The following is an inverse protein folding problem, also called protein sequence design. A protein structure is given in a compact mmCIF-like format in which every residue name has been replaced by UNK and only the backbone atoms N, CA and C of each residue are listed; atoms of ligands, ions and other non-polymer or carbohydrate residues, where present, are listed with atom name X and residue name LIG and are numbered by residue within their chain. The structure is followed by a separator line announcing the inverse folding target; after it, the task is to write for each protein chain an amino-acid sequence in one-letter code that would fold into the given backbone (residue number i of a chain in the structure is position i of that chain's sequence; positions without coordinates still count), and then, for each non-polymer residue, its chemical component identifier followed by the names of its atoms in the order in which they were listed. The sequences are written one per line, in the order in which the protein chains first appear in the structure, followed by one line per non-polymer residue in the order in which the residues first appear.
data_IF_542387057584
#
_entry.id   IF_542387057584
#
_cell.length_a   1.000
_cell.length_b   1.000
_cell.length_c   1.000
_cell.angle_alpha   90.00
_cell.angle_beta   90.00
_cell.angle_gamma   90.00
#
_symmetry.space_group_name_H-M   'P 1'
#
loop_
_entity.id
_entity.type
_entity.pdbx_description
1 polymer ?
#
# COMPACT_ATOMS: atom_id res chain seq x y z
N UNK A 1 3.24 18.28 15.63
CA UNK A 1 3.58 16.78 15.46
C UNK A 1 3.37 16.24 13.89
N UNK A 2 4.21 15.91 12.82
CA UNK A 2 4.00 15.33 11.61
C UNK A 2 4.19 14.05 11.69
N UNK A 3 2.37 13.53 11.20
CA UNK A 3 1.96 12.00 11.09
C UNK A 3 3.62 11.27 10.91
N UNK A 4 3.31 10.31 11.23
CA UNK A 4 4.04 9.02 10.93
C UNK A 4 4.18 9.03 9.46
N UNK A 5 4.94 9.07 8.56
CA UNK A 5 5.44 8.63 6.74
C UNK A 5 4.64 9.42 6.27
N UNK A 6 4.50 11.05 6.81
CA UNK A 6 3.89 12.18 5.82
C UNK A 6 4.71 12.48 4.75
N UNK A 7 6.02 12.44 4.53
CA UNK A 7 6.89 13.05 3.98
C UNK A 7 7.35 11.66 2.30
N UNK A 8 6.41 10.10 3.24
CA UNK A 8 6.56 9.50 2.20
C UNK A 8 5.15 9.76 1.19
N UNK A 9 4.00 9.80 1.97
CA UNK A 9 2.73 10.16 1.31
C UNK A 9 2.91 11.50 0.45
N UNK A 10 3.71 12.05 0.94
CA UNK A 10 3.78 13.54 0.00
C UNK A 10 4.71 13.34 -1.68
N UNK A 11 5.70 12.47 -1.51
CA UNK A 11 6.29 11.57 -2.62
C UNK A 11 5.44 10.98 -3.96
N UNK A 12 4.74 10.40 -3.04
CA UNK A 12 3.39 10.00 -3.91
C UNK A 12 2.66 10.91 -4.64
N UNK A 13 2.15 12.02 -3.81
CA UNK A 13 1.44 12.99 -3.95
C UNK A 13 2.32 13.39 -5.22
N UNK A 14 3.13 14.39 -5.28
CA UNK A 14 4.61 14.78 -6.16
C UNK A 14 4.84 14.43 -7.27
N UNK A 15 3.93 13.18 -7.33
CA UNK A 15 4.83 11.95 -8.95
C UNK A 15 5.74 11.53 -8.68
N UNK A 16 6.59 11.70 -7.70
CA UNK A 16 8.03 11.41 -7.29
C UNK A 16 8.42 9.60 -7.85
N UNK A 17 7.79 8.72 -7.76
CA UNK A 17 7.17 7.59 -8.04
C UNK A 17 6.01 7.48 -9.02
N UNK A 18 6.31 7.22 -10.41
CA UNK A 18 6.03 6.67 -11.51
C UNK A 18 4.97 5.90 -10.86
N UNK A 19 3.72 5.60 -11.06
CA UNK A 19 2.81 4.31 -10.63
C UNK A 19 3.02 2.87 -11.75
N UNK A 20 3.75 3.01 -12.44
CA UNK A 20 4.39 1.91 -13.84
C UNK A 20 5.52 1.79 -12.89
N UNK A 21 6.11 2.39 -12.18
CA UNK A 21 7.07 2.13 -11.93
C UNK A 21 7.44 1.41 -10.31
N UNK A 22 5.81 1.43 -9.40
CA UNK A 22 5.49 1.20 -8.36
C UNK A 22 5.19 -0.05 -7.94
N UNK A 23 5.72 -0.67 -6.52
CA UNK A 23 5.15 -1.96 -6.09
C UNK A 23 5.03 -1.62 -4.64
N UNK A 24 4.19 -2.47 -4.06
CA UNK A 24 3.39 -1.92 -2.68
C UNK A 24 3.85 -3.72 -1.94
N UNK A 25 3.85 -3.68 -0.59
CA UNK A 25 4.06 -5.51 0.20
C UNK A 25 3.97 -5.15 1.27
N UNK A 26 3.85 -5.77 1.77
CA UNK A 26 3.15 -5.60 3.53
C UNK A 26 4.19 -5.69 4.36
N UNK A 27 6.01 -6.29 4.18
CA UNK A 27 6.66 -6.35 5.32
C UNK A 27 6.44 -7.43 6.67
N UNK A 28 5.33 -7.71 6.46
CA UNK A 28 5.20 -8.85 7.44
C UNK A 28 6.03 -9.79 7.72
N UNK A 29 5.95 -10.04 9.28
CA UNK A 29 5.22 -9.42 9.94
C UNK A 29 4.69 -8.28 11.03
N UNK A 30 5.90 -7.21 10.44
CA UNK A 30 6.26 -5.78 10.59
C UNK A 30 4.80 -4.94 9.86
N UNK A 31 4.98 -3.55 9.68
CA UNK A 31 4.43 -2.73 9.36
C UNK A 31 2.84 -2.48 9.32
N UNK A 32 2.33 -3.16 10.19
CA UNK A 32 0.60 -3.42 10.67
C UNK A 32 0.23 -1.68 9.95
N UNK A 33 -0.51 -1.73 9.13
CA UNK A 33 -1.09 -0.93 8.50
C UNK A 33 -2.34 0.17 9.64
N UNK A 34 -2.67 1.18 9.32
CA UNK A 34 -3.57 2.12 9.73
C UNK A 34 -4.79 1.58 9.86
N UNK A 35 -5.28 1.46 11.06
CA UNK A 35 -7.07 0.81 11.15
C UNK A 35 -8.28 1.14 10.52
N UNK A 36 -7.28 2.74 10.17
CA UNK A 36 -8.21 3.31 9.21
C UNK A 36 -8.36 2.60 7.47
N UNK A 37 -7.51 2.04 7.12
CA UNK A 37 -7.35 1.18 5.84
C UNK A 37 -7.70 -0.55 6.23
N UNK A 38 -8.44 -0.50 7.37
CA UNK A 38 -8.24 -2.07 7.47
C UNK A 38 -9.85 -2.81 7.87
N UNK A 39 -10.14 -3.65 7.26
CA UNK A 39 -11.50 -3.78 7.52
C UNK A 39 -11.52 -4.23 8.62
N UNK A 40 -13.02 -4.08 9.28
CA UNK A 40 -13.41 -3.99 10.65
C UNK A 40 -13.55 -5.45 10.27
N UNK A 41 -13.83 -6.59 9.94
CA UNK A 41 -14.10 -7.97 10.00
C UNK A 41 -12.47 -8.72 9.95
N UNK A 42 -11.55 -7.88 9.48
CA UNK A 42 -10.33 -8.44 9.15
C UNK A 42 -9.57 -8.58 11.18
N UNK A 43 -9.56 -10.18 11.66
CA UNK A 43 -9.10 -10.25 12.98
C UNK A 43 -7.94 -10.07 12.90
N UNK A 44 -7.44 -9.33 12.75
CA UNK A 44 -5.71 -9.11 13.38
C UNK A 44 -5.47 -9.38 14.89
N UNK A 45 -5.31 -9.97 15.00
CA UNK A 45 -4.72 -10.72 16.88
C UNK A 45 -3.10 -9.73 17.23
N UNK A 46 -3.32 -8.62 17.99
CA UNK A 46 -2.66 -7.96 18.28
C UNK A 46 -1.62 -7.17 17.19
N UNK A 47 -0.77 -7.04 17.25
CA UNK A 47 0.07 -5.73 16.25
C UNK A 47 1.00 -6.49 14.93
N UNK A 48 0.77 -7.84 14.96
CA UNK A 48 1.53 -8.34 14.07
C UNK A 48 0.65 -7.96 12.41
N UNK A 49 1.57 -7.68 11.59
CA UNK A 49 0.92 -7.78 10.35
C UNK A 49 0.87 -8.70 9.44
N UNK A 50 0.33 -9.65 7.95
CA UNK A 50 -0.35 -10.31 7.40
C UNK A 50 -0.14 -10.00 5.99
N UNK A 51 -0.21 -10.78 5.30
CA UNK A 51 -0.06 -10.91 4.06
C UNK A 51 -1.62 -10.50 3.14
N UNK A 52 -2.61 -10.89 3.87
CA UNK A 52 -3.94 -10.63 3.64
C UNK A 52 -4.40 -9.27 3.69
N UNK A 53 -3.39 -8.03 4.75
CA UNK A 53 -3.53 -6.89 4.53
C UNK A 53 -2.94 -6.51 3.55
N UNK A 54 -2.67 -6.38 2.26
CA UNK A 54 -2.27 -5.94 1.15
C UNK A 54 -3.38 -4.90 0.62
N UNK A 55 -4.51 -5.19 0.43
CA UNK A 55 -5.47 -4.14 0.07
C UNK A 55 -5.51 -2.88 0.89
N UNK A 56 -5.69 -2.94 2.39
CA UNK A 56 -5.13 -1.83 3.11
C UNK A 56 -4.15 -1.14 2.65
N UNK A 57 -2.74 -1.78 2.75
CA UNK A 57 -1.68 -0.96 1.27
C UNK A 57 -2.05 -0.08 0.51
N UNK A 58 -2.81 -0.94 -0.42
CA UNK A 58 -3.42 -0.51 -1.57
C UNK A 58 -4.39 0.49 -1.73
N UNK A 59 -5.04 0.74 -1.10
CA UNK A 59 -6.33 1.32 -0.32
C UNK A 59 -5.43 3.20 -0.10
N UNK A 60 -4.66 2.93 0.82
CA UNK A 60 -3.67 4.09 1.47
C UNK A 60 -2.90 4.61 -0.09
N UNK A 61 -2.17 3.65 -0.70
CA UNK A 61 -1.60 4.41 -1.93
C UNK A 61 -2.32 5.26 -2.79
N UNK A 62 -3.56 4.39 -3.16
CA UNK A 62 -4.65 4.97 -4.26
C UNK A 62 -4.78 6.25 -3.46
N UNK A 63 -4.85 6.52 -2.42
CA UNK A 63 -5.91 7.65 -1.49
C UNK A 63 -4.80 8.91 -2.21
N UNK A 64 -3.03 8.24 -1.69
CA UNK A 64 -2.22 8.98 -1.72
C UNK A 64 -2.07 9.76 -3.64
N UNK A 65 -2.62 8.95 -4.46
CA UNK A 65 -2.38 9.36 -5.74
C UNK A 65 -3.94 9.82 -6.33
N UNK A 66 -5.03 9.54 -5.63
CA UNK A 66 -5.75 10.48 -6.07
C UNK A 66 -6.70 9.55 -7.56
N UNK A 67 -5.99 7.68 -7.65
CA UNK A 67 -6.38 7.03 -8.47
C UNK A 67 -7.41 5.91 -7.75
N UNK A 68 -8.51 5.22 -8.45
CA UNK A 68 -9.29 3.84 -8.02
C UNK A 68 -8.13 3.07 -7.64
N UNK A 69 -8.49 2.12 -6.01
CA UNK A 69 -7.72 1.09 -5.91
C UNK A 69 -7.19 0.21 -6.92
N UNK A 70 -8.36 -0.27 -7.67
CA UNK A 70 -8.11 -1.16 -8.60
C UNK A 70 -6.82 -1.31 -9.83
N UNK A 71 -6.95 0.40 -9.94
CA UNK A 71 -5.77 0.80 -10.74
C UNK A 71 -4.34 0.61 -10.19
N UNK A 72 -4.46 1.25 -9.07
CA UNK A 72 -3.17 0.61 -8.18
C UNK A 72 -2.99 -0.85 -8.10
N UNK A 73 -3.79 -1.32 -7.81
CA UNK A 73 -3.82 -3.06 -7.60
C UNK A 73 -3.38 -3.93 -8.94
N UNK A 74 -3.99 -3.04 -10.26
CA UNK A 74 -4.14 -3.53 -11.23
C UNK A 74 -2.46 -3.14 -11.61
N UNK A 75 -1.53 -2.24 -11.77
CA UNK A 75 -0.33 -1.52 -12.19
C UNK A 75 0.62 -2.23 -11.80
N UNK A 76 0.49 -2.13 -10.03
CA UNK A 76 1.20 -2.97 -9.19
C UNK A 76 1.67 -4.16 -9.48
N UNK A 77 0.50 -4.77 -9.84
CA UNK A 77 0.58 -6.54 -9.89
C UNK A 77 1.51 -6.75 -11.23
N UNK A 78 0.65 -5.63 -12.13
CA UNK A 78 1.58 -5.94 -13.88
C UNK A 78 3.39 -5.30 -13.60
N UNK A 79 3.66 -4.86 -12.56
CA UNK A 79 5.31 -4.08 -12.35
C UNK A 79 5.48 -5.23 -11.39
N UNK A 80 5.26 -6.06 -10.64
CA UNK A 80 5.42 -7.46 -10.02
C UNK A 80 6.05 -8.63 -10.96
N UNK A 81 5.02 -8.67 -11.60
CA UNK A 81 5.09 -9.80 -12.79
C UNK A 81 5.97 -9.27 -13.67
N UNK A 82 6.15 -8.35 -14.54
CA UNK A 82 7.76 -8.28 -15.07
C UNK A 82 8.56 -8.13 -14.12
N UNK A 83 8.87 -7.73 -13.21
CA UNK A 83 10.02 -7.59 -12.24
C UNK A 83 10.89 -9.21 -11.76
N UNK A 84 10.08 -9.71 -11.63
CA UNK A 84 10.01 -11.17 -10.72
C UNK A 84 9.50 -12.20 -12.22
N UNK A 85 9.45 -11.86 -13.05
CA UNK A 85 9.49 -12.66 -14.45
C UNK A 85 7.95 -13.99 -13.98
N UNK A 86 6.70 -13.42 -14.02
CA UNK A 86 6.01 -14.36 -13.50
C UNK A 86 4.75 -14.27 -14.52
#
# INVERSE_FOLDING_TARGET
MKKRGAHIRQLLQDGAIPLEQLMIETDCPFMLPDREYLPDTLGVRGRTNEPCCMPAICRAVAECLEVPAEEVAKVTTANARRFFGL
#
